data_IF_110775662549
#
_entry.id   IF_110775662549
#
_cell.length_a   1.000
_cell.length_b   1.000
_cell.length_c   1.000
_cell.angle_alpha   90.00
_cell.angle_beta   90.00
_cell.angle_gamma   90.00
#
_symmetry.space_group_name_H-M   'P 1'
#
loop_
_entity.id
_entity.type
_entity.pdbx_description
1 polymer ?
#
# COMPACT_ATOMS: atom_id res chain seq x y z
N UNK A 1 -4.83 1.38 27.90
CA UNK A 1 -3.23 1.75 27.93
C UNK A 1 -2.85 2.67 27.22
N UNK A 2 -2.37 3.94 27.73
CA UNK A 2 -2.12 5.43 26.94
C UNK A 2 -1.38 5.07 25.48
N UNK A 3 -1.42 6.11 24.81
CA UNK A 3 -0.97 5.71 23.74
C UNK A 3 0.13 6.61 23.45
N UNK A 4 1.21 5.21 23.47
CA UNK A 4 2.57 5.61 23.12
C UNK A 4 2.46 5.93 21.69
N UNK A 5 2.02 6.85 21.25
CA UNK A 5 2.41 7.62 20.12
C UNK A 5 4.18 7.08 19.95
N UNK A 6 4.65 6.40 19.33
CA UNK A 6 6.15 7.13 19.10
C UNK A 6 6.06 8.02 17.66
N UNK A 7 7.08 8.98 18.11
CA UNK A 7 7.33 10.20 16.95
C UNK A 7 8.51 9.37 16.00
N UNK A 8 7.68 9.02 15.26
CA UNK A 8 8.12 8.37 13.77
C UNK A 8 8.97 9.92 13.16
N UNK A 9 10.28 9.60 13.54
CA UNK A 9 11.14 10.14 12.21
C UNK A 9 10.97 10.48 11.45
N UNK A 10 10.80 11.72 10.48
CA UNK A 10 10.48 12.14 9.14
C UNK A 10 11.69 11.21 7.82
N UNK A 11 12.59 10.75 8.14
CA UNK A 11 12.95 9.86 7.72
C UNK A 11 13.03 8.45 7.87
N UNK A 12 12.26 7.78 8.20
CA UNK A 12 11.87 6.64 8.97
C UNK A 12 10.27 6.51 7.72
N UNK A 13 9.93 8.07 8.35
CA UNK A 13 8.35 7.90 7.13
C UNK A 13 8.65 7.65 6.27
N UNK A 14 9.46 8.27 5.54
CA UNK A 14 10.00 8.32 3.98
C UNK A 14 10.45 7.18 3.40
N UNK A 15 11.52 6.54 4.44
CA UNK A 15 11.62 4.86 4.21
C UNK A 15 10.65 3.56 3.88
N UNK A 16 9.94 3.93 5.35
CA UNK A 16 8.59 3.06 5.04
C UNK A 16 7.44 3.31 3.95
N UNK A 17 7.57 4.52 3.50
CA UNK A 17 6.97 4.79 2.45
C UNK A 17 6.95 3.84 1.13
N UNK A 18 8.67 4.23 0.59
CA UNK A 18 9.21 3.57 -0.61
C UNK A 18 9.42 2.06 0.07
N UNK A 19 9.16 1.25 0.68
CA UNK A 19 9.42 0.01 0.81
C UNK A 19 7.85 -0.50 0.56
N UNK A 20 7.13 0.17 0.90
CA UNK A 20 5.19 -0.33 0.09
C UNK A 20 5.21 0.13 -1.51
N UNK A 21 5.84 0.97 -1.28
CA UNK A 21 5.84 1.46 -3.50
C UNK A 21 6.85 0.19 -3.82
N UNK A 22 8.09 -0.14 -2.97
CA UNK A 22 8.48 -1.26 -4.08
C UNK A 22 7.63 -2.35 -3.99
N UNK A 23 7.44 -2.63 -3.17
CA UNK A 23 6.29 -3.83 -2.66
C UNK A 23 5.17 -4.13 -3.82
N UNK A 24 4.27 -2.95 -3.84
CA UNK A 24 3.43 -2.81 -4.61
C UNK A 24 3.96 -2.93 -6.53
N UNK A 25 5.18 -2.81 -6.72
CA UNK A 25 5.23 -2.59 -7.73
C UNK A 25 5.54 -3.94 -8.42
N UNK A 26 6.52 -4.41 -7.42
CA UNK A 26 7.22 -5.87 -7.26
C UNK A 26 6.25 -6.74 -8.23
N UNK A 27 5.19 -6.71 -6.94
CA UNK A 27 3.65 -7.40 -7.13
C UNK A 27 2.67 -6.93 -8.33
N UNK A 28 3.02 -6.20 -8.57
CA UNK A 28 2.42 -6.00 -10.49
C UNK A 28 3.43 -6.51 -11.41
N UNK A 29 3.97 -6.16 -11.09
CA UNK A 29 4.90 -7.23 -12.09
C UNK A 29 5.04 -8.42 -12.14
N UNK A 30 4.86 -9.16 -10.84
CA UNK A 30 4.94 -10.74 -10.69
C UNK A 30 3.51 -11.02 -10.99
N UNK A 31 2.60 -10.32 -11.14
CA UNK A 31 0.67 -10.61 -11.31
C UNK A 31 0.68 -10.77 -13.22
N UNK A 32 1.24 -9.82 -13.47
CA UNK A 32 1.05 -8.94 -15.18
C UNK A 32 1.99 -9.52 -16.35
N UNK A 33 3.13 -9.73 -15.09
CA UNK A 33 4.25 -9.86 -16.21
C UNK A 33 4.96 -9.02 -16.29
N UNK A 34 4.64 -7.61 -17.13
CA UNK A 34 4.68 -5.72 -17.48
C UNK A 34 5.18 -5.22 -15.83
N UNK A 35 6.29 -4.30 -16.30
CA UNK A 35 6.51 -3.08 -15.49
C UNK A 35 5.22 -2.06 -15.13
N UNK A 36 4.96 -1.66 -14.31
CA UNK A 36 3.83 -0.53 -13.90
C UNK A 36 3.97 0.50 -14.88
N UNK A 37 2.87 1.07 -15.51
CA UNK A 37 2.57 1.75 -16.74
C UNK A 37 2.88 3.85 -16.30
N UNK A 38 3.11 4.44 -16.42
CA UNK A 38 3.23 5.85 -16.45
C UNK A 38 2.09 6.57 -15.95
N UNK A 39 0.95 5.79 -16.53
CA UNK A 39 -0.38 6.47 -16.17
C UNK A 39 -0.88 6.00 -14.89
N UNK A 40 -0.90 5.00 -14.23
CA UNK A 40 -1.05 4.20 -13.32
C UNK A 40 -0.63 5.32 -11.83
N UNK A 41 -1.12 5.25 -11.02
CA UNK A 41 -1.07 5.87 -9.54
C UNK A 41 -1.17 4.93 -8.59
N UNK A 42 -0.48 5.02 -7.11
CA UNK A 42 -0.40 4.38 -6.03
C UNK A 42 -0.86 5.30 -5.37
N UNK A 43 -1.30 4.36 -4.02
CA UNK A 43 -1.58 4.75 -2.54
C UNK A 43 -0.85 3.60 -1.69
N UNK A 44 0.06 4.97 -1.15
CA UNK A 44 0.65 4.28 0.21
C UNK A 44 -0.21 4.44 1.79
N UNK A 45 -1.02 3.96 1.95
CA UNK A 45 -1.08 4.46 3.15
C UNK A 45 -0.29 3.78 4.30
N UNK A 46 0.26 3.97 5.96
CA UNK A 46 0.52 3.12 6.75
C UNK A 46 0.22 3.91 7.83
N UNK A 47 0.23 2.88 9.65
CA UNK A 47 0.05 3.89 10.31
C UNK A 47 1.02 2.83 11.50
N UNK A 48 1.22 3.40 12.40
CA UNK A 48 1.71 2.47 13.88
C UNK A 48 0.40 1.80 14.18
N UNK A 49 0.58 0.43 14.91
CA UNK A 49 -0.73 -0.03 15.22
C UNK A 49 -0.76 0.48 16.71
N UNK A 50 -2.04 -0.14 16.70
CA UNK A 50 -2.10 0.52 18.19
C UNK A 50 -3.11 1.91 18.05
N UNK A 51 -3.19 2.35 16.72
CA UNK A 51 -3.58 3.82 16.70
C UNK A 51 -4.70 3.71 15.84
N UNK A 52 -6.01 5.15 16.26
CA UNK A 52 -6.87 4.91 15.55
C UNK A 52 -6.45 4.75 13.72
N UNK A 53 -5.44 5.38 13.53
CA UNK A 53 -5.52 4.98 11.84
C UNK A 53 -5.57 4.02 11.45
N UNK A 54 -4.09 3.21 12.04
CA UNK A 54 -4.13 1.60 11.96
C UNK A 54 -5.51 1.15 12.23
N UNK A 55 -6.18 1.31 12.75
CA UNK A 55 -7.92 0.46 12.39
C UNK A 55 -8.56 1.08 11.58
N UNK A 56 -8.40 2.69 11.35
CA UNK A 56 -8.59 2.62 9.97
C UNK A 56 -8.49 2.41 8.91
N UNK A 57 -7.32 2.05 8.66
CA UNK A 57 -6.57 1.72 7.65
C UNK A 57 -6.56 0.08 7.12
N UNK A 58 -7.13 -0.70 8.59
CA UNK A 58 -7.90 -1.93 8.82
C UNK A 58 -8.69 -2.19 8.30
N UNK A 59 -9.61 -0.93 8.24
CA UNK A 59 -10.76 -1.34 7.97
C UNK A 59 -11.64 -0.82 6.50
N UNK A 60 -10.25 -0.01 6.30
CA UNK A 60 -10.28 0.28 4.61
C UNK A 60 -9.90 -1.10 3.87
N UNK A 61 -8.67 -1.84 4.36
CA UNK A 61 -7.91 -2.83 3.47
C UNK A 61 -9.49 -3.96 3.78
N UNK A 62 -10.25 -4.06 4.22
CA UNK A 62 -11.02 -5.15 4.19
C UNK A 62 -12.25 -4.83 3.37
N UNK A 63 -12.55 -3.76 2.88
CA UNK A 63 -14.22 -2.71 2.85
C UNK A 63 -13.06 -3.31 0.88
N UNK A 64 -12.01 -3.47 0.61
CA UNK A 64 -10.94 -3.73 -0.86
C UNK A 64 -11.12 -5.19 -0.94
N UNK A 65 -10.69 -6.16 0.22
CA UNK A 65 -10.17 -7.35 -0.16
C UNK A 65 -11.32 -8.22 -0.47
N UNK A 66 -12.69 -7.79 0.93
CA UNK A 66 -13.88 -8.85 0.89
C UNK A 66 -14.42 -8.81 -0.45
N UNK A 67 -14.28 -8.05 -1.55
CA UNK A 67 -15.17 -7.74 -2.98
C UNK A 67 -14.55 -7.89 -3.60
N UNK A 68 -13.14 -8.11 -3.99
CA UNK A 68 -12.24 -9.33 -5.10
C UNK A 68 -11.62 -10.22 -4.36
N UNK A 69 -11.64 -11.02 -5.43
CA UNK A 69 -11.31 -12.57 -5.07
C UNK A 69 -9.68 -12.33 -5.28
N UNK A 70 -9.05 -12.68 -4.22
CA UNK A 70 -7.72 -12.85 -4.07
C UNK A 70 -7.10 -13.51 -4.96
N UNK A 71 -6.00 -13.72 -5.84
CA UNK A 71 -5.63 -14.34 -6.83
C UNK A 71 -4.97 -15.59 -5.87
N UNK A 72 -4.33 -16.97 -6.65
CA UNK A 72 -4.34 -18.21 -6.05
C UNK A 72 -3.10 -18.39 -4.67
N UNK A 73 -2.90 -17.41 -4.58
CA UNK A 73 -1.83 -17.40 -3.45
C UNK A 73 -2.32 -17.54 -1.90
N UNK A 74 -2.06 -18.51 -1.22
CA UNK A 74 -2.06 -18.22 0.36
C UNK A 74 -1.90 -16.97 1.02
N UNK A 75 -2.79 -16.49 1.16
CA UNK A 75 -2.75 -14.86 2.28
C UNK A 75 -1.43 -15.63 3.46
N UNK A 76 -0.57 -15.32 3.74
CA UNK A 76 0.47 -15.36 4.72
C UNK A 76 0.00 -14.40 5.75
N UNK A 77 -0.47 -15.47 6.80
CA UNK A 77 -0.92 -15.04 8.15
C UNK A 77 -0.07 -16.03 9.40
N UNK A 78 1.27 -15.10 9.86
CA UNK A 78 1.80 -15.88 11.33
C UNK A 78 1.48 -15.04 11.98
N UNK A 79 -0.14 -14.94 12.59
CA UNK A 79 -1.09 -14.53 13.67
C UNK A 79 -0.39 -13.20 14.06
N UNK A 80 -0.43 -12.82 15.01
CA UNK A 80 0.76 -11.71 15.64
C UNK A 80 2.16 -10.53 15.06
N UNK A 81 2.70 -11.70 13.83
CA UNK A 81 3.78 -11.35 13.85
C UNK A 81 3.91 -10.59 12.48
N UNK A 82 3.52 -11.29 11.74
CA UNK A 82 3.19 -10.87 10.22
C UNK A 82 1.60 -10.88 9.14
N UNK A 83 1.37 -10.42 8.64
CA UNK A 83 -0.52 -10.75 7.81
C UNK A 83 0.44 -10.23 6.57
N UNK A 84 -0.05 -10.97 5.63
CA UNK A 84 0.29 -10.35 3.91
C UNK A 84 -1.06 -10.67 3.19
N UNK A 85 -1.72 -9.56 2.75
CA UNK A 85 -2.97 -10.24 1.90
C UNK A 85 -2.83 -8.86 0.50
N UNK A 86 -3.24 -9.82 -0.60
CA UNK A 86 -3.39 -9.11 -1.75
C UNK A 86 -3.97 -9.21 -2.97
N UNK A 87 -4.92 -8.47 -3.52
CA UNK A 87 -5.86 -8.57 -4.27
C UNK A 87 -5.39 -7.84 -6.23
N UNK A 88 -5.95 -8.79 -6.85
CA UNK A 88 -5.99 -8.28 -8.07
C UNK A 88 -7.20 -8.02 -8.71
N UNK A 89 -7.30 -7.37 -9.36
CA UNK A 89 -8.83 -7.25 -9.87
C UNK A 89 -8.95 -6.66 -11.53
N UNK A 90 -8.67 -7.42 -12.53
CA UNK A 90 -8.44 -7.58 -14.15
C UNK A 90 -9.36 -6.41 -14.90
N UNK A 91 -10.65 -6.84 -14.35
CA UNK A 91 -11.72 -6.05 -15.04
C UNK A 91 -11.30 -4.52 -15.18
N UNK A 92 -10.98 -3.52 -13.72
CA UNK A 92 -10.53 -2.56 -13.37
C UNK A 92 -8.49 -2.09 -13.48
N UNK A 93 -8.03 -3.03 -13.69
CA UNK A 93 -6.78 -2.94 -13.29
C UNK A 93 -6.00 -2.99 -12.45
N UNK A 94 -6.18 -2.67 -10.83
CA UNK A 94 -6.21 -3.04 -9.51
C UNK A 94 -5.14 -3.60 -8.87
N UNK A 95 -4.33 -3.67 -8.25
CA UNK A 95 -3.57 -3.84 -7.35
C UNK A 95 -3.72 -3.91 -5.86
N UNK A 96 -4.19 -4.68 -4.91
CA UNK A 96 -3.94 -4.16 -3.77
C UNK A 96 -3.07 -4.98 -3.13
N UNK A 97 -3.11 -4.24 -1.92
CA UNK A 97 -1.88 -4.67 -1.02
C UNK A 97 -1.84 -4.40 0.62
N UNK A 98 -2.37 -5.38 1.64
CA UNK A 98 -2.27 -4.97 2.74
C UNK A 98 -1.24 -6.14 3.89
N UNK A 99 -0.98 -5.37 4.33
CA UNK A 99 0.62 -5.72 5.36
C UNK A 99 0.23 -5.67 6.87
N UNK A 100 0.44 -6.38 7.77
CA UNK A 100 0.60 -5.74 8.99
C UNK A 100 2.19 -6.19 9.62
N UNK A 101 2.65 -5.41 10.45
CA UNK A 101 4.10 -6.01 10.74
C UNK A 101 3.91 -6.45 12.44
N UNK A 102 3.03 -7.10 12.67
CA UNK A 102 2.72 -7.44 13.92
C UNK A 102 2.09 -6.33 14.83
N UNK A 103 2.42 -5.79 15.66
CA UNK A 103 1.86 -4.86 16.51
C UNK A 103 2.86 -3.13 16.54
N UNK A 104 3.53 -3.35 15.62
CA UNK A 104 4.45 -2.16 15.18
C UNK A 104 3.68 -1.38 14.04
N UNK A 105 3.48 -2.06 13.23
CA UNK A 105 3.29 -1.16 11.71
C UNK A 105 1.87 -2.09 11.28
N UNK A 106 0.45 -1.17 10.09
CA UNK A 106 0.11 -1.60 9.19
C UNK A 106 -0.16 -0.69 7.91
N UNK A 107 -0.25 -1.65 6.66
CA UNK A 107 -0.13 -0.94 5.28
C UNK A 107 -1.22 -1.36 4.38
N UNK A 108 -1.65 -0.27 4.14
CA UNK A 108 -2.25 -0.34 2.88
C UNK A 108 -2.13 0.17 1.85
N UNK A 109 -1.82 -0.59 0.66
CA UNK A 109 -1.24 0.08 -0.70
C UNK A 109 -1.94 -0.42 -1.84
N UNK A 110 -2.29 0.90 -3.13
CA UNK A 110 -3.01 0.24 -4.06
C UNK A 110 -2.52 0.83 -5.02
N UNK A 111 -2.38 -0.16 -6.21
CA UNK A 111 -1.69 0.34 -7.96
C UNK A 111 -2.92 0.21 -8.91
N UNK A 112 -3.23 1.06 -9.50
CA UNK A 112 -4.21 1.06 -10.32
C UNK A 112 -4.09 1.89 -11.32
N UNK A 113 -5.45 2.42 -12.58
CA UNK A 113 -5.69 3.80 -13.41
C UNK A 113 -6.15 4.52 -12.46
N UNK A 114 -5.37 5.96 -12.76
CA UNK A 114 -6.01 7.08 -12.02
C UNK A 114 -7.36 7.56 -12.45
N UNK A 115 -7.98 6.86 -13.54
CA UNK A 115 -9.54 7.45 -13.36
C UNK A 115 -10.60 6.82 -12.61
N UNK A 116 -10.21 5.49 -11.91
CA UNK A 116 -10.54 4.88 -11.40
C UNK A 116 -9.91 4.43 -9.73
N UNK A 117 -8.64 4.86 -9.71
CA UNK A 117 -8.28 5.08 -8.28
C UNK A 117 -8.77 6.57 -7.29
N UNK A 118 -9.17 7.18 -8.04
CA UNK A 118 -9.49 8.97 -7.61
C UNK A 118 -11.50 8.02 -6.93
N UNK A 119 -12.04 7.12 -7.24
CA UNK A 119 -13.32 6.71 -6.87
C UNK A 119 -12.85 5.78 -5.26
N UNK A 120 -11.55 5.65 -5.28
CA UNK A 120 -11.22 4.57 -3.57
C UNK A 120 -11.24 5.80 -2.67
N UNK A 121 -12.41 5.53 -1.62
CA UNK A 121 -12.42 6.25 -0.13
C UNK A 121 -11.56 5.73 0.80
N UNK A 122 -11.07 5.99 1.73
CA UNK A 122 -10.99 7.87 1.86
C UNK A 122 -10.39 8.00 1.03
N UNK A 123 -10.53 9.56 0.39
CA UNK A 123 -9.56 9.98 -0.44
C UNK A 123 -7.78 10.63 0.23
N UNK A 124 -6.85 9.85 -0.06
CA UNK A 124 -5.68 10.04 0.61
C UNK A 124 -5.28 11.92 -0.22
N UNK A 125 -4.47 12.68 0.44
CA UNK A 125 -3.39 13.65 0.05
C UNK A 125 -2.95 13.00 -1.40
N UNK A 126 -2.63 13.19 -3.44
CA UNK A 126 -3.25 12.81 -4.04
C UNK A 126 -1.69 11.97 -4.34
N UNK A 127 -1.86 10.70 -4.97
CA UNK A 127 -1.10 10.19 -5.88
C UNK A 127 0.09 10.53 -6.75
N UNK A 128 0.97 10.33 -6.12
CA UNK A 128 2.21 10.53 -7.14
C UNK A 128 2.15 9.60 -8.23
N UNK A 129 2.70 9.99 -9.15
CA UNK A 129 2.76 8.97 -10.26
C UNK A 129 4.38 8.28 -10.79
N UNK A 130 4.11 7.71 -11.20
CA UNK A 130 5.43 6.53 -11.43
C UNK A 130 6.73 7.60 -11.96
N UNK A 131 6.26 8.50 -13.14
CA UNK A 131 7.46 9.63 -13.64
C UNK A 131 7.87 10.38 -12.46
N UNK A 132 6.97 10.97 -11.73
CA UNK A 132 7.01 11.63 -10.33
C UNK A 132 7.83 11.18 -9.29
N UNK A 133 7.76 10.11 -9.23
CA UNK A 133 8.41 9.10 -8.37
C UNK A 133 9.93 9.31 -8.38
N UNK A 134 10.18 8.79 -9.89
CA UNK A 134 11.48 8.58 -10.34
C UNK A 134 12.24 9.82 -10.45
N UNK A 135 11.77 11.25 -10.81
CA UNK A 135 11.92 11.95 -11.10
C UNK A 135 12.74 12.78 -9.58
N UNK A 136 11.70 12.35 -8.48
CA UNK A 136 12.26 12.25 -6.90
C UNK A 136 13.53 11.93 -6.25
N UNK A 137 13.58 10.61 -6.85
CA UNK A 137 15.07 9.71 -6.51
C UNK A 137 15.58 10.20 -7.35
N UNK A 138 16.14 10.58 -9.04
CA UNK A 138 16.80 11.03 -9.50
C UNK A 138 17.57 11.89 -8.78
N UNK A 139 16.55 13.28 -8.06
CA UNK A 139 17.42 14.55 -7.92
C UNK A 139 18.11 14.06 -6.22
N UNK A 140 17.56 13.18 -5.83
CA UNK A 140 18.42 12.79 -4.75
C UNK A 140 19.61 12.76 -4.36
N UNK A 141 20.15 11.62 -5.64
CA UNK A 141 21.17 10.95 -5.91
C UNK A 141 21.94 12.32 -7.55
N UNK A 142 22.79 13.08 -6.85
CA UNK A 142 22.91 13.93 -8.29
C UNK A 142 24.91 13.21 -8.75
#
# INVERSE_FOLDING_TARGET
>A
MPDRLITIPPMAYQLITLFGTKMLYALHYRVTGKPANPTQRRLVAWQQAGTQGAEDIRHNASQWFDGMIVGQRRNVDLGNQFRFQTGYNERHGYLGLHMSFGEALVFFCVLGPARHMVKLKPKPELYVSIADLGAKIKRRNP
#
